data_IF_354237766516
#
_entry.id   IF_354237766516
#
_cell.length_a   1.000
_cell.length_b   1.000
_cell.length_c   1.000
_cell.angle_alpha   90.00
_cell.angle_beta   90.00
_cell.angle_gamma   90.00
#
_symmetry.space_group_name_H-M   'P 1'
#
loop_
_entity.id
_entity.type
_entity.pdbx_description
1 polymer ?
#
# COMPACT_ATOMS: atom_id res chain seq x y z
N UNK A 1 -20.80 -28.63 44.87
CA UNK A 1 -19.74 -28.37 45.97
C UNK A 1 -19.03 -27.16 45.48
N UNK A 2 -19.61 -25.91 45.72
CA UNK A 2 -19.11 -25.27 47.11
C UNK A 2 -17.67 -25.06 47.36
N UNK A 3 -17.30 -23.78 47.13
CA UNK A 3 -16.89 -22.34 47.44
C UNK A 3 -16.33 -21.24 47.38
N UNK A 4 -16.55 -20.29 46.71
CA UNK A 4 -16.89 -18.98 47.57
C UNK A 4 -15.43 -18.40 48.89
N UNK A 5 -15.03 -17.30 48.76
CA UNK A 5 -14.36 -16.37 49.38
C UNK A 5 -13.59 -15.52 49.19
N UNK A 6 -13.81 -14.25 48.29
CA UNK A 6 -14.01 -13.02 49.04
C UNK A 6 -12.53 -12.79 49.61
N UNK A 7 -12.70 -10.83 49.36
CA UNK A 7 -11.99 -10.02 49.76
C UNK A 7 -10.79 -9.97 49.96
N UNK A 8 -9.95 -8.41 49.86
CA UNK A 8 -10.49 -7.23 50.22
C UNK A 8 -9.21 -6.03 49.90
N UNK A 9 -9.83 -5.26 49.62
CA UNK A 9 -9.29 -3.81 49.76
C UNK A 9 -8.65 -3.28 49.97
N UNK A 10 -7.92 -2.18 49.55
CA UNK A 10 -6.65 -1.41 50.60
C UNK A 10 -6.32 -0.54 49.03
N UNK A 11 -6.62 0.98 49.38
CA UNK A 11 -6.21 2.46 48.69
C UNK A 11 -5.35 2.98 49.65
N UNK A 12 -4.17 3.29 48.67
CA UNK A 12 -3.81 4.61 49.58
C UNK A 12 -3.65 5.43 48.65
N UNK A 13 -4.10 6.51 48.48
CA UNK A 13 -3.70 8.11 48.02
C UNK A 13 -2.46 8.42 48.62
N UNK A 14 -1.59 8.76 47.73
CA UNK A 14 -0.59 9.94 48.06
C UNK A 14 0.14 10.47 47.16
N UNK A 15 -0.61 11.77 47.08
CA UNK A 15 -0.49 13.27 46.24
C UNK A 15 1.07 13.61 46.31
N UNK A 16 1.55 14.22 45.68
CA UNK A 16 3.18 14.62 45.87
C UNK A 16 3.42 15.49 44.82
N UNK A 17 2.91 16.83 44.62
CA UNK A 17 3.35 17.61 43.45
C UNK A 17 5.34 18.05 43.75
N UNK A 18 6.07 18.22 42.53
CA UNK A 18 7.28 18.40 42.62
C UNK A 18 7.31 18.50 40.76
N UNK A 19 7.73 19.96 40.70
CA UNK A 19 8.19 20.73 39.66
C UNK A 19 9.69 20.86 39.77
N UNK A 20 10.25 20.97 38.17
CA UNK A 20 11.15 21.40 37.72
C UNK A 20 12.29 20.37 37.16
N UNK A 21 12.77 20.71 36.56
CA UNK A 21 14.44 20.28 36.15
C UNK A 21 14.50 19.53 34.46
N UNK A 22 14.87 20.25 33.59
CA UNK A 22 15.79 20.40 32.09
C UNK A 22 16.48 18.78 32.24
N UNK A 23 16.25 18.77 30.93
CA UNK A 23 18.10 17.96 30.07
C UNK A 23 18.16 16.54 30.17
N UNK A 24 18.17 15.85 29.32
CA UNK A 24 18.65 14.86 29.19
C UNK A 24 18.32 13.74 27.44
N UNK A 25 18.95 14.14 26.62
CA UNK A 25 19.02 13.53 25.58
C UNK A 25 18.78 11.92 25.85
N UNK A 26 17.48 11.49 25.08
CA UNK A 26 17.64 9.81 24.70
C UNK A 26 17.15 9.69 23.67
N UNK A 27 17.71 9.92 23.19
CA UNK A 27 17.40 9.08 21.30
C UNK A 27 16.81 7.33 21.50
N UNK A 28 15.78 6.93 21.15
CA UNK A 28 15.29 5.67 21.04
C UNK A 28 14.33 6.14 19.86
N UNK A 29 15.14 5.84 18.65
CA UNK A 29 14.56 5.39 17.71
C UNK A 29 13.43 4.71 17.50
N UNK A 30 12.20 5.31 17.48
CA UNK A 30 11.40 4.19 17.16
C UNK A 30 11.35 3.85 15.52
N UNK A 31 11.62 2.95 15.19
CA UNK A 31 11.50 2.53 13.16
C UNK A 31 9.92 2.62 12.85
N UNK A 32 9.86 4.07 12.84
CA UNK A 32 8.31 4.10 11.62
C UNK A 32 8.03 3.62 10.89
N UNK A 33 7.49 2.60 10.99
CA UNK A 33 7.16 1.70 9.27
C UNK A 33 6.58 3.18 8.00
N UNK A 34 7.17 2.79 7.36
CA UNK A 34 7.14 3.96 5.84
C UNK A 34 6.11 3.69 5.68
N UNK A 35 5.04 4.21 5.43
CA UNK A 35 3.75 4.81 5.10
C UNK A 35 4.15 4.73 3.56
N UNK A 36 3.38 3.92 2.74
CA UNK A 36 3.98 4.10 0.78
C UNK A 36 3.47 5.55 0.55
N UNK A 37 2.93 6.30 1.90
CA UNK A 37 1.95 7.94 1.22
C UNK A 37 2.82 9.13 1.22
N UNK A 38 3.74 9.50 1.58
CA UNK A 38 4.41 10.47 2.06
C UNK A 38 6.00 10.53 1.55
N UNK A 39 5.86 11.04 0.31
CA UNK A 39 7.15 11.79 -0.56
C UNK A 39 6.23 12.12 -1.86
N UNK A 40 5.26 12.29 -1.69
CA UNK A 40 4.59 13.12 -3.53
C UNK A 40 5.64 14.70 -3.14
N UNK A 41 6.58 15.41 -3.56
CA UNK A 41 6.79 16.10 -4.16
C UNK A 41 5.48 16.62 -4.96
N UNK A 42 5.22 17.98 -4.86
CA UNK A 42 3.61 18.78 -5.71
C UNK A 42 3.85 18.08 -7.48
N UNK A 43 4.01 17.38 -7.74
CA UNK A 43 4.03 16.49 -8.87
C UNK A 43 2.20 17.12 -9.66
N UNK A 44 1.94 17.91 -10.34
CA UNK A 44 0.84 17.87 -11.09
C UNK A 44 0.24 16.61 -11.14
N UNK A 45 -1.20 16.60 -10.96
CA UNK A 45 -1.84 15.09 -10.67
C UNK A 45 -2.31 14.90 -12.27
N UNK A 46 -2.04 13.87 -12.81
CA UNK A 46 -2.32 13.31 -14.15
C UNK A 46 -3.83 13.52 -14.36
N UNK A 47 -3.94 13.81 -15.44
CA UNK A 47 -6.08 13.56 -15.92
C UNK A 47 -5.82 11.94 -16.24
N UNK A 48 -6.38 11.28 -15.78
CA UNK A 48 -6.75 9.96 -15.91
C UNK A 48 -7.45 10.10 -17.12
N UNK A 49 -8.58 10.50 -17.44
CA UNK A 49 -9.35 10.78 -18.70
C UNK A 49 -8.31 10.69 -19.78
N UNK A 50 -7.19 11.36 -19.77
CA UNK A 50 -6.39 11.51 -20.95
C UNK A 50 -5.51 10.54 -21.17
N UNK A 51 -5.30 9.76 -20.21
CA UNK A 51 -4.04 8.23 -20.08
C UNK A 51 -4.40 7.30 -21.14
N UNK A 52 -3.59 6.79 -21.38
CA UNK A 52 -4.44 5.94 -22.10
C UNK A 52 -3.58 4.18 -21.39
N UNK A 53 -4.83 3.97 -20.92
CA UNK A 53 -4.50 2.50 -20.07
C UNK A 53 -5.25 1.59 -21.51
N UNK A 54 -4.07 0.01 -21.26
CA UNK A 54 -4.12 -0.62 -21.43
C UNK A 54 -5.03 -1.98 -20.55
N UNK A 55 -5.61 -2.77 -21.20
CA UNK A 55 -6.67 -4.56 -20.39
C UNK A 55 -5.81 -5.25 -20.41
N UNK A 56 -4.79 -5.56 -20.51
CA UNK A 56 -3.57 -6.78 -20.95
C UNK A 56 -2.62 -6.56 -21.41
N UNK A 57 -1.57 -7.29 -21.29
CA UNK A 57 -0.19 -7.08 -21.97
C UNK A 57 0.49 -8.56 -22.21
N UNK A 58 0.80 -9.11 -22.99
CA UNK A 58 1.50 -9.85 -23.29
C UNK A 58 2.73 -10.58 -22.00
N UNK A 59 3.28 -9.06 -22.11
CA UNK A 59 4.34 -8.87 -20.92
C UNK A 59 4.22 -9.11 -19.58
N UNK A 60 2.82 -8.90 -19.28
CA UNK A 60 2.08 -9.15 -18.25
C UNK A 60 2.90 -10.50 -17.50
N UNK A 61 3.19 -10.53 -15.84
CA UNK A 61 3.25 -11.68 -15.50
C UNK A 61 2.23 -12.44 -15.15
N UNK A 62 2.02 -13.69 -14.74
CA UNK A 62 0.92 -14.55 -14.31
C UNK A 62 1.23 -14.04 -12.94
N UNK A 63 0.12 -13.89 -12.14
CA UNK A 63 -0.16 -14.10 -10.88
C UNK A 63 -0.95 -15.22 -10.47
N UNK A 64 -1.17 -15.49 -9.25
CA UNK A 64 -1.75 -16.49 -8.76
C UNK A 64 -2.55 -15.86 -7.79
N UNK A 65 -3.62 -17.08 -8.07
CA UNK A 65 -4.76 -16.57 -6.66
C UNK A 65 -4.29 -16.36 -5.44
N UNK A 66 -4.31 -15.02 -5.09
CA UNK A 66 -4.72 -14.48 -4.18
C UNK A 66 -5.34 -15.17 -2.83
N UNK A 67 -5.01 -15.40 -2.02
CA UNK A 67 -5.36 -15.48 -0.19
C UNK A 67 -5.80 -14.78 0.32
N UNK A 68 -6.55 -15.04 1.51
CA UNK A 68 -6.88 -13.99 2.45
C UNK A 68 -5.53 -13.66 3.02
N UNK A 69 -4.50 -14.28 3.19
CA UNK A 69 -3.14 -14.24 4.04
C UNK A 69 -2.29 -14.39 3.49
N UNK A 70 -1.97 -14.74 2.34
CA UNK A 70 -1.02 -14.67 1.71
C UNK A 70 -1.15 -14.25 0.45
N UNK A 71 0.14 -13.26 0.34
CA UNK A 71 0.28 -12.76 -1.05
C UNK A 71 0.57 -13.66 -1.88
N UNK A 72 0.21 -13.35 -3.60
CA UNK A 72 0.00 -13.71 -4.94
C UNK A 72 1.87 -14.54 -5.21
N UNK A 73 1.29 -15.50 -5.81
CA UNK A 73 2.79 -15.90 -6.20
C UNK A 73 2.73 -15.01 -7.78
N UNK A 74 3.81 -14.39 -8.00
CA UNK A 74 4.13 -13.98 -9.12
C UNK A 74 4.66 -14.94 -10.43
N UNK A 75 4.86 -14.89 -11.34
CA UNK A 75 5.56 -15.61 -12.45
C UNK A 75 5.73 -14.85 -13.65
N UNK A 76 7.44 -14.41 -14.06
CA UNK A 76 7.65 -13.21 -15.27
C UNK A 76 8.00 -14.10 -16.45
N UNK A 77 7.08 -13.27 -17.15
CA UNK A 77 7.46 -13.74 -18.57
C UNK A 77 9.04 -13.57 -19.04
N UNK A 78 9.89 -14.09 -19.29
CA UNK A 78 11.32 -14.23 -19.57
C UNK A 78 11.94 -13.53 -20.47
N UNK A 79 12.81 -12.40 -20.51
CA UNK A 79 13.17 -11.39 -21.58
C UNK A 79 11.84 -10.44 -21.77
N UNK A 80 10.43 -9.98 -21.06
CA UNK A 80 9.64 -9.07 -21.57
C UNK A 80 10.09 -7.71 -20.99
N UNK A 81 9.98 -6.96 -22.25
CA UNK A 81 9.42 -5.89 -21.32
C UNK A 81 8.28 -5.23 -20.67
N UNK A 82 8.54 -4.68 -20.23
CA UNK A 82 7.44 -3.43 -18.97
C UNK A 82 6.59 -2.79 -20.04
N UNK A 83 5.41 -2.93 -20.10
CA UNK A 83 4.47 -1.69 -20.70
C UNK A 83 4.96 -0.51 -20.18
N UNK A 84 4.98 0.17 -21.74
CA UNK A 84 5.11 1.66 -21.62
C UNK A 84 4.01 2.68 -21.17
N UNK A 85 2.70 2.25 -21.12
CA UNK A 85 1.28 2.79 -20.88
C UNK A 85 1.14 2.05 -19.44
N UNK A 86 0.39 2.51 -18.73
CA UNK A 86 -0.39 2.00 -17.55
C UNK A 86 -1.44 0.91 -18.20
N UNK A 87 -1.12 -0.23 -17.64
CA UNK A 87 -1.77 -1.39 -17.69
C UNK A 87 -2.55 -2.05 -16.60
N UNK A 88 -3.66 -2.35 -16.99
CA UNK A 88 -4.54 -2.54 -15.71
C UNK A 88 -5.58 -3.43 -16.04
N UNK A 89 -5.51 -4.91 -15.68
CA UNK A 89 -6.05 -6.35 -15.84
C UNK A 89 -6.29 -6.49 -14.64
N UNK A 90 -8.26 -7.13 -14.91
CA UNK A 90 -8.71 -7.51 -14.33
C UNK A 90 -8.98 -9.25 -13.66
N UNK A 91 -7.97 -9.60 -12.63
CA UNK A 91 -7.81 -10.71 -12.66
C UNK A 91 -9.12 -11.59 -12.29
N UNK A 92 -10.08 -11.15 -11.08
CA UNK A 92 -11.22 -11.34 -10.90
C UNK A 92 -12.14 -10.14 -10.86
N UNK A 93 -13.45 -10.09 -10.91
CA UNK A 93 -14.45 -9.37 -10.97
C UNK A 93 -14.86 -9.12 -9.51
N UNK A 94 -15.07 -7.90 -8.97
CA UNK A 94 -15.93 -7.96 -7.87
C UNK A 94 -17.69 -7.54 -8.13
N UNK A 95 -18.34 -6.79 -7.37
CA UNK A 95 -19.63 -6.79 -7.57
C UNK A 95 -20.06 -5.45 -6.53
N UNK A 96 -19.02 -4.65 -5.59
CA UNK A 96 -19.21 -3.81 -5.28
C UNK A 96 -19.20 -2.74 -5.54
N UNK A 97 -19.12 -1.35 -5.20
CA UNK A 97 -19.56 0.23 -5.46
C UNK A 97 -17.86 0.57 -6.06
N UNK A 98 -18.40 1.11 -6.91
CA UNK A 98 -17.32 1.47 -7.95
C UNK A 98 -16.46 2.61 -7.32
N UNK A 99 -15.26 2.71 -7.68
CA UNK A 99 -14.57 3.75 -7.26
C UNK A 99 -14.06 4.77 -7.84
N UNK A 100 -14.50 6.05 -6.99
CA UNK A 100 -14.81 7.13 -7.51
C UNK A 100 -13.45 7.83 -7.34
N UNK A 101 -12.83 9.45 -7.99
CA UNK A 101 -11.69 9.65 -7.35
C UNK A 101 -11.25 10.19 -6.23
N UNK A 102 -12.67 10.55 -5.83
CA UNK A 102 -12.12 10.86 -4.44
C UNK A 102 -12.29 9.91 -2.81
N UNK A 103 -12.58 8.63 -3.37
CA UNK A 103 -12.77 7.23 -2.83
C UNK A 103 -11.40 6.99 -2.09
N UNK A 104 -11.94 7.18 -0.39
CA UNK A 104 -11.03 6.09 0.52
C UNK A 104 -11.29 4.39 0.30
N UNK A 105 -10.11 4.13 0.03
CA UNK A 105 -10.06 2.69 -0.28
C UNK A 105 -9.38 1.72 0.87
N UNK A 106 -9.51 0.45 0.89
CA UNK A 106 -8.58 -0.24 2.06
C UNK A 106 -8.30 -1.69 0.67
N UNK A 107 -7.33 -2.14 0.48
CA UNK A 107 -6.87 -2.82 -0.35
C UNK A 107 -5.64 -3.89 0.19
N UNK A 108 -5.70 -5.07 0.28
CA UNK A 108 -4.70 -6.05 -0.12
C UNK A 108 -3.92 -5.90 -1.32
N UNK A 109 -2.68 -5.83 -0.76
CA UNK A 109 -1.56 -5.18 -2.13
C UNK A 109 -0.33 -6.43 -1.99
N UNK A 110 0.42 -6.44 -2.95
CA UNK A 110 1.70 -6.78 -2.96
C UNK A 110 2.56 -5.94 -4.10
N UNK A 111 3.39 -5.29 -4.12
CA UNK A 111 4.09 -4.84 -4.91
C UNK A 111 5.66 -4.95 -5.55
N UNK A 112 5.81 -4.88 -6.92
CA UNK A 112 7.35 -5.45 -7.25
C UNK A 112 7.83 -4.68 -8.13
N UNK A 113 9.02 -4.36 -8.30
CA UNK A 113 9.71 -4.20 -9.25
C UNK A 113 9.63 -4.81 -10.38
N UNK A 114 9.93 -4.35 -11.44
CA UNK A 114 9.32 -4.62 -13.10
C UNK A 114 10.63 -5.83 -12.70
N UNK A 115 10.52 -7.06 -13.52
CA UNK A 115 11.30 -8.67 -13.34
C UNK A 115 12.35 -8.81 -12.66
N UNK A 116 11.43 -8.49 -10.72
CA UNK A 116 12.13 -8.78 -9.85
C UNK A 116 11.24 -9.87 -8.81
N UNK A 117 11.84 -10.95 -8.18
CA UNK A 117 11.33 -11.55 -7.33
C UNK A 117 11.11 -11.18 -5.90
N UNK A 118 11.39 -10.08 -5.67
CA UNK A 118 11.55 -9.11 -4.38
C UNK A 118 10.49 -8.59 -4.59
N UNK A 119 9.21 -8.51 -3.94
CA UNK A 119 8.03 -7.63 -3.15
C UNK A 119 9.11 -6.19 -2.68
N UNK A 120 8.53 -5.01 -3.12
CA UNK A 120 9.17 -3.62 -2.57
C UNK A 120 8.77 -3.36 -1.23
N UNK A 121 6.88 -3.78 -1.43
CA UNK A 121 5.86 -3.25 -0.27
C UNK A 121 4.40 -4.37 -0.44
N UNK A 122 4.21 -5.03 0.97
CA UNK A 122 3.39 -5.87 0.90
C UNK A 122 2.04 -5.65 2.05
N UNK A 123 1.01 -5.56 2.11
CA UNK A 123 -0.26 -5.67 3.03
C UNK A 123 0.21 -6.81 3.40
N UNK A 124 0.07 -7.87 2.78
CA UNK A 124 0.44 -9.09 3.40
C UNK A 124 1.16 -9.40 3.92
N UNK A 125 2.25 -8.79 4.44
CA UNK A 125 3.36 -9.44 5.27
C UNK A 125 3.23 -8.32 6.28
N UNK A 126 2.13 -7.21 6.33
CA UNK A 126 1.45 -6.39 7.43
C UNK A 126 0.14 -7.23 8.27
N UNK A 127 0.32 -8.13 7.47
CA UNK A 127 -1.32 -8.76 8.14
C UNK A 127 -2.54 -8.21 7.87
N UNK A 128 -2.63 -6.84 7.39
CA UNK A 128 -4.10 -6.73 7.20
C UNK A 128 -3.83 -5.45 5.70
N UNK A 129 -5.09 -5.13 5.56
CA UNK A 129 -5.44 -4.02 4.40
C UNK A 129 -4.91 -2.97 4.79
N UNK A 130 -4.23 -1.97 3.93
CA UNK A 130 -4.12 -0.45 3.80
C UNK A 130 -5.15 0.10 3.25
N UNK A 131 -5.18 1.25 4.35
CA UNK A 131 -6.23 2.29 3.24
C UNK A 131 -5.87 3.34 3.40
N UNK A 132 -6.11 4.44 2.18
CA UNK A 132 -5.27 5.05 1.64
C UNK A 132 -6.78 6.53 0.61
N UNK A 133 -6.53 7.14 0.66
CA UNK A 133 -7.34 7.86 -0.12
C UNK A 133 -6.82 8.00 -1.38
N UNK A 134 -7.04 8.13 -2.68
CA UNK A 134 -6.99 7.71 -3.96
C UNK A 134 -6.22 9.38 -4.08
N UNK A 135 -6.41 10.05 -3.83
CA UNK A 135 -5.93 11.60 -3.91
C UNK A 135 -4.42 11.34 -2.99
N UNK A 136 -3.89 10.59 -2.51
CA UNK A 136 -2.95 10.74 -1.42
C UNK A 136 -1.88 9.40 -2.02
N UNK A 137 -2.42 8.75 -3.15
CA UNK A 137 -1.33 7.89 -3.85
C UNK A 137 -0.69 8.39 -5.18
N UNK A 138 0.15 7.66 -5.98
CA UNK A 138 0.53 7.82 -6.98
C UNK A 138 -0.06 7.73 -7.88
N UNK A 139 -0.15 8.31 -9.31
CA UNK A 139 -1.21 8.42 -10.40
C UNK A 139 -1.86 7.04 -10.74
N UNK A 140 -0.35 6.56 -11.23
CA UNK A 140 -0.99 5.23 -11.59
C UNK A 140 -1.87 4.28 -11.04
N UNK A 141 -1.54 4.16 -9.84
CA UNK A 141 -2.51 3.85 -8.79
C UNK A 141 -4.14 4.47 -8.58
N UNK A 142 -3.82 6.26 -8.59
CA UNK A 142 -5.11 6.47 -8.63
C UNK A 142 -6.00 6.29 -9.75
N UNK A 143 -5.18 6.19 -11.27
CA UNK A 143 -5.86 6.47 -12.51
C UNK A 143 -6.11 4.57 -12.92
N UNK A 144 -5.01 3.72 -12.37
CA UNK A 144 -5.97 2.45 -12.65
C UNK A 144 -6.94 1.73 -11.31
N UNK A 145 -7.20 2.31 -10.49
CA UNK A 145 -8.24 1.81 -9.79
C UNK A 145 -9.75 2.53 -10.10
N UNK A 146 -9.65 3.73 -10.44
CA UNK A 146 -10.96 4.58 -10.89
C UNK A 146 -11.12 3.52 -11.91
N UNK A 147 -13.12 3.56 -11.20
CA UNK A 147 -14.48 3.00 -11.85
C UNK A 147 -14.42 1.52 -12.05
N UNK A 148 -12.96 0.77 -11.14
CA UNK A 148 -13.43 -0.54 -10.42
C UNK A 148 -13.72 -0.78 -9.94
N UNK A 149 -14.24 -2.05 -9.40
CA UNK A 149 -15.71 -2.45 -8.11
C UNK A 149 -14.76 -3.03 -7.03
N UNK A 150 -15.35 -2.70 -5.68
CA UNK A 150 -15.31 -3.27 -4.39
C UNK A 150 -15.14 -4.82 -4.58
N UNK A 151 -14.21 -5.73 -4.17
CA UNK A 151 -14.13 -6.76 -4.68
C UNK A 151 -13.13 -7.31 -5.86
N UNK A 152 -12.75 -6.17 -7.26
CA UNK A 152 -12.04 -6.42 -8.20
C UNK A 152 -10.59 -7.15 -7.22
N UNK A 153 -10.13 -8.15 -7.68
CA UNK A 153 -8.46 -8.16 -7.95
C UNK A 153 -7.94 -7.94 -9.31
N UNK A 154 -6.80 -6.84 -9.28
CA UNK A 154 -6.39 -5.93 -10.41
C UNK A 154 -4.96 -6.81 -10.22
N UNK A 155 -4.44 -6.92 -11.96
CA UNK A 155 -3.02 -6.67 -11.74
C UNK A 155 -2.60 -5.03 -12.25
N UNK A 156 -1.89 -4.60 -11.98
CA UNK A 156 -1.48 -2.94 -12.83
C UNK A 156 0.12 -2.67 -12.85
N UNK A 157 0.73 -2.92 -14.04
CA UNK A 157 1.51 -2.54 -14.52
C UNK A 157 1.91 -1.25 -14.53
N UNK A 158 2.56 0.07 -13.70
CA UNK A 158 2.29 1.05 -13.54
C UNK A 158 3.79 1.55 -14.23
N UNK A 159 3.44 2.22 -15.04
CA UNK A 159 4.93 2.91 -15.54
C UNK A 159 6.01 3.85 -14.92
N UNK A 160 7.07 3.96 -14.93
CA UNK A 160 7.83 5.27 -13.54
C UNK A 160 7.09 6.23 -13.33
N UNK A 161 7.30 6.99 -14.51
CA UNK A 161 6.41 8.38 -14.59
C UNK A 161 5.35 8.80 -14.30
N UNK A 162 4.05 7.36 -14.15
CA UNK A 162 2.97 7.43 -12.70
C UNK A 162 3.45 6.88 -11.68
N UNK A 163 4.60 6.67 -11.28
CA UNK A 163 4.85 6.43 -9.96
C UNK A 163 5.56 7.33 -9.32
N UNK A 164 7.13 7.00 -8.89
CA UNK A 164 8.18 7.88 -8.73
C UNK A 164 9.19 7.84 -9.44
N UNK A 165 9.07 7.48 -10.25
CA UNK A 165 10.12 8.16 -11.70
C UNK A 165 11.14 7.24 -11.60
N UNK A 166 12.07 7.58 -12.71
CA UNK A 166 13.53 6.95 -12.79
C UNK A 166 14.08 7.17 -11.72
N UNK A 167 14.04 8.64 -11.05
CA UNK A 167 15.28 8.59 -10.35
C UNK A 167 14.23 9.22 -8.97
N UNK A 168 13.69 8.18 -8.11
CA UNK A 168 12.46 9.13 -7.14
C UNK A 168 13.68 10.20 -6.27
N UNK A 169 12.84 10.85 -5.32
CA UNK A 169 13.61 12.04 -4.90
C UNK A 169 13.58 10.84 -3.19
N UNK A 170 13.02 10.05 -3.00
CA UNK A 170 13.22 9.13 -2.05
C UNK A 170 13.56 7.89 -2.44
N UNK A 171 15.12 7.65 -1.46
CA UNK A 171 15.86 6.88 -2.09
C UNK A 171 15.26 5.40 -1.65
N UNK A 172 14.48 4.93 -0.64
CA UNK A 172 13.30 4.28 -0.41
C UNK A 172 12.29 3.73 -1.41
N UNK A 173 11.70 4.92 -2.64
CA UNK A 173 10.97 4.59 -3.48
C UNK A 173 11.40 3.49 -4.32
N UNK A 174 11.20 2.64 -4.93
CA UNK A 174 11.93 1.85 -6.09
C UNK A 174 11.84 2.82 -7.46
N UNK A 175 12.55 2.85 -8.15
CA UNK A 175 12.69 3.21 -9.41
C UNK A 175 12.00 2.28 -10.45
N UNK A 176 11.62 3.30 -11.83
CA UNK A 176 11.54 2.37 -12.77
C UNK A 176 10.08 2.01 -12.86
N UNK A 177 9.31 0.63 -13.33
CA UNK A 177 8.37 0.25 -14.01
C UNK A 177 7.87 -1.10 -12.46
N UNK A 178 6.77 -1.10 -12.31
CA UNK A 178 5.80 -1.33 -11.15
C UNK A 178 4.63 -2.83 -11.85
#
# INVERSE_FOLDING_TARGET
MRRSLTAAAALLLAASLGLAGCSGDGKKSAKAAATPASAATKQEKVDCSKLKIDTDSKALPTIGQPSSNKAPAITWVKGAKAPTNLTVKTIKAGSGAAVAADSNVAANYSGWKWDSATTFDSSFERGSATRFGLNGVIDGWRCGLLGHKVGDVLEISIPGKLAYGDKPANPQAPAGTF
#
